data_IF_656683836826
#
_entry.id   IF_656683836826
#
_cell.length_a   1.000
_cell.length_b   1.000
_cell.length_c   1.000
_cell.angle_alpha   90.00
_cell.angle_beta   90.00
_cell.angle_gamma   90.00
#
_symmetry.space_group_name_H-M   'P 1'
#
loop_
_entity.id
_entity.type
_entity.pdbx_description
1 polymer ?
#
# COMPACT_ATOMS: atom_id res chain seq x y z
N UNK A 1 -13.03 21.31 -8.14
CA UNK A 1 -11.57 21.10 -7.60
C UNK A 1 -10.69 19.91 -9.01
N UNK A 2 -10.23 20.28 -10.01
CA UNK A 2 -9.95 19.58 -11.02
C UNK A 2 -8.99 18.45 -10.73
N UNK A 3 -8.91 17.37 -10.68
CA UNK A 3 -7.94 15.83 -10.53
C UNK A 3 -6.93 16.71 -11.64
N UNK A 4 -5.65 17.11 -10.98
CA UNK A 4 -4.47 17.64 -11.49
C UNK A 4 -3.81 16.67 -12.31
N UNK A 5 -3.04 15.68 -13.52
CA UNK A 5 -2.40 15.02 -14.09
C UNK A 5 -1.63 14.53 -12.60
N UNK A 6 -2.27 13.38 -11.71
CA UNK A 6 -1.17 13.25 -11.01
C UNK A 6 0.34 12.38 -11.38
N UNK A 7 1.09 12.24 -11.39
CA UNK A 7 2.38 11.54 -12.04
C UNK A 7 2.11 10.64 -10.70
N UNK A 8 1.16 9.28 -10.98
CA UNK A 8 1.30 8.50 -9.73
C UNK A 8 1.80 7.12 -10.73
N UNK A 9 2.53 6.41 -9.92
CA UNK A 9 2.74 4.52 -10.16
C UNK A 9 1.90 4.27 -9.38
N UNK A 10 1.13 2.76 -9.24
CA UNK A 10 0.36 2.10 -9.24
C UNK A 10 0.92 0.92 -8.96
N UNK A 11 1.13 0.19 -7.78
CA UNK A 11 1.86 -1.55 -8.13
C UNK A 11 0.77 -1.85 -7.06
N UNK A 12 0.02 -3.55 -7.59
CA UNK A 12 -0.28 -4.18 -6.83
C UNK A 12 0.32 -4.89 -5.87
N UNK A 13 0.51 -5.06 -4.66
CA UNK A 13 1.21 -5.63 -3.81
C UNK A 13 0.73 -6.47 -2.61
N UNK A 14 0.99 -7.46 -2.30
CA UNK A 14 0.69 -8.22 -0.92
C UNK A 14 1.40 -7.91 0.05
N UNK A 15 0.60 -7.29 1.54
CA UNK A 15 0.86 -7.20 2.66
C UNK A 15 0.60 -8.00 3.82
N UNK A 16 1.08 -9.10 4.35
CA UNK A 16 0.38 -9.56 5.39
C UNK A 16 -0.44 -10.56 4.50
N UNK A 17 -0.59 -11.40 3.45
CA UNK A 17 -1.42 -11.94 2.97
C UNK A 17 -2.56 -11.39 1.91
N UNK A 18 -2.61 -9.91 2.31
CA UNK A 18 -3.80 -9.28 2.01
C UNK A 18 -3.63 -8.10 0.51
N UNK A 19 -4.58 -8.50 -0.32
CA UNK A 19 -4.27 -7.34 -1.38
C UNK A 19 -4.02 -5.42 -0.69
N UNK A 20 -2.90 -5.09 -1.55
CA UNK A 20 -2.54 -3.99 -1.03
C UNK A 20 -2.07 -3.13 -2.60
N UNK A 21 -2.44 -1.91 -2.09
CA UNK A 21 -1.94 -1.28 -3.65
C UNK A 21 -0.67 -0.75 -2.73
N UNK A 22 0.73 -0.22 -3.65
CA UNK A 22 1.75 0.64 -3.31
C UNK A 22 1.39 1.30 -4.46
N UNK A 23 1.54 2.88 -4.38
CA UNK A 23 1.15 4.41 -4.89
C UNK A 23 2.62 5.13 -4.40
N UNK A 24 3.22 5.49 -5.49
CA UNK A 24 4.69 6.55 -5.41
C UNK A 24 4.47 7.68 -6.88
N UNK A 25 4.44 8.79 -6.45
CA UNK A 25 4.61 9.66 -6.88
C UNK A 25 6.53 10.42 -7.00
N UNK A 26 6.89 10.84 -8.17
CA UNK A 26 8.11 11.61 -7.64
C UNK A 26 8.31 12.58 -6.76
N UNK A 27 8.87 12.55 -5.95
CA UNK A 27 8.95 13.36 -4.33
C UNK A 27 8.05 13.66 -3.37
N UNK A 28 7.01 12.82 -3.64
CA UNK A 28 6.43 12.22 -2.39
C UNK A 28 6.55 10.89 -1.94
N UNK A 29 6.26 10.86 -0.32
CA UNK A 29 6.66 9.60 0.39
C UNK A 29 5.34 8.71 -0.23
N UNK A 30 5.82 7.52 -0.65
CA UNK A 30 5.24 6.26 -0.91
C UNK A 30 3.94 6.41 -0.21
N UNK A 31 2.53 6.04 -0.63
CA UNK A 31 1.17 5.67 0.21
C UNK A 31 0.79 4.05 0.03
N UNK A 32 0.72 3.51 1.01
CA UNK A 32 0.18 1.93 1.01
C UNK A 32 -1.15 1.87 1.34
N UNK A 33 -2.55 1.37 0.36
CA UNK A 33 -3.53 0.98 0.54
C UNK A 33 -3.46 -0.39 0.67
N UNK A 34 -4.37 -0.94 1.63
CA UNK A 34 -4.68 -2.37 2.10
C UNK A 34 -5.69 -2.44 2.24
N UNK A 35 -6.61 -3.66 1.81
CA UNK A 35 -7.90 -4.13 1.36
C UNK A 35 -7.87 -5.54 2.55
N UNK A 36 -8.68 -5.30 3.74
CA UNK A 36 -9.05 -6.63 4.57
C UNK A 36 -10.21 -6.85 3.46
N UNK A 37 -10.12 -8.36 3.42
CA UNK A 37 -11.54 -8.67 2.80
C UNK A 37 -11.81 -10.00 4.22
N UNK A 38 -13.24 -10.05 4.06
CA UNK A 38 -14.22 -11.26 4.99
C UNK A 38 -14.91 -12.17 3.90
N UNK A 39 -14.44 -13.20 3.84
CA UNK A 39 -15.72 -14.04 2.45
C UNK A 39 -15.35 -13.25 1.13
N UNK A 40 -14.41 -13.33 0.86
CA UNK A 40 -14.52 -12.09 -0.47
C UNK A 40 -14.50 -10.61 -0.59
N UNK A 41 -15.30 -10.34 0.48
CA UNK A 41 -15.88 -9.14 0.43
C UNK A 41 -15.14 -7.97 1.32
N UNK A 42 -14.55 -7.41 0.73
CA UNK A 42 -13.88 -5.61 1.24
C UNK A 42 -14.40 -5.44 2.22
N UNK A 43 -13.80 -5.47 3.64
CA UNK A 43 -14.68 -4.65 4.60
C UNK A 43 -13.88 -3.43 5.45
N UNK A 44 -12.89 -3.20 5.18
CA UNK A 44 -11.53 -2.21 5.98
C UNK A 44 -10.99 -1.94 4.74
N UNK A 45 -10.68 -0.99 4.46
CA UNK A 45 -9.84 -0.25 3.39
C UNK A 45 -8.43 0.74 4.68
N UNK A 46 -7.25 0.40 5.05
CA UNK A 46 -6.44 1.38 4.82
C UNK A 46 -5.58 1.98 4.19
N UNK A 47 -5.32 3.23 4.32
CA UNK A 47 -4.27 3.95 3.71
C UNK A 47 -3.44 4.37 4.82
N UNK A 48 -1.92 3.92 4.39
CA UNK A 48 -0.88 4.56 5.34
C UNK A 48 0.27 5.55 4.52
N UNK A 49 0.43 6.59 4.87
CA UNK A 49 1.61 7.69 4.04
C UNK A 49 2.89 7.92 5.31
N UNK A 50 3.13 6.76 5.94
CA UNK A 50 4.13 6.54 7.12
C UNK A 50 5.54 6.22 6.60
N UNK A 51 6.71 6.99 6.40
CA UNK A 51 7.82 6.93 5.89
C UNK A 51 8.26 5.63 6.63
N UNK A 52 8.63 5.75 7.59
CA UNK A 52 9.44 5.09 8.52
C UNK A 52 8.74 3.16 8.57
N UNK A 53 7.24 3.65 8.54
CA UNK A 53 6.66 1.99 8.54
C UNK A 53 6.69 1.44 7.19
N UNK A 54 6.35 2.27 6.11
CA UNK A 54 6.38 1.98 5.03
C UNK A 54 8.35 1.27 4.25
N UNK A 55 9.12 1.69 4.81
CA UNK A 55 10.87 1.63 4.74
C UNK A 55 10.81 -0.04 5.16
N UNK A 56 9.78 -0.43 5.86
CA UNK A 56 9.73 -2.31 5.73
C UNK A 56 9.23 -3.09 5.17
N UNK A 57 8.52 -2.37 3.91
CA UNK A 57 7.79 -3.10 3.18
C UNK A 57 8.59 -3.46 1.84
N UNK A 58 9.59 -2.89 1.75
CA UNK A 58 11.06 -3.38 0.64
C UNK A 58 11.64 -4.18 1.42
N UNK A 59 11.85 -4.23 2.55
CA UNK A 59 12.54 -5.99 3.52
C UNK A 59 11.76 -6.98 3.53
N UNK A 60 11.81 -7.50 2.63
CA UNK A 60 11.04 -9.14 2.76
C UNK A 60 11.25 -9.52 4.32
N UNK A 61 10.23 -9.37 5.44
CA UNK A 61 10.63 -10.08 6.75
C UNK A 61 10.39 -11.53 6.77
N UNK A 62 11.65 -12.74 6.65
CA UNK A 62 11.34 -14.08 6.89
C UNK A 62 10.76 -14.28 8.10
N UNK A 63 9.07 -14.79 7.82
CA UNK A 63 9.01 -15.37 9.08
C UNK A 63 9.56 -16.54 9.23
N UNK A 64 10.39 -16.75 10.17
CA UNK A 64 10.82 -18.42 11.10
C UNK A 64 9.99 -19.14 11.49
N UNK A 65 9.72 -20.08 11.87
CA UNK A 65 8.69 -20.84 11.99
C UNK A 65 8.62 -20.89 13.34
#
# INVERSE_FOLDING_TARGET
MGLGRLDVTVTAVQINGAPALLVESPGEAATVVTATTVEGRVTRIYVMRNPHKLARIADETALSR
#
